data_IF_552162301049
#
_entry.id   IF_552162301049
#
_cell.length_a   1.000
_cell.length_b   1.000
_cell.length_c   1.000
_cell.angle_alpha   90.00
_cell.angle_beta   90.00
_cell.angle_gamma   90.00
#
_symmetry.space_group_name_H-M   'P 1'
#
loop_
_entity.id
_entity.type
_entity.pdbx_description
1 polymer ?
#
# COMPACT_ATOMS: atom_id res chain seq x y z
N UNK A 1 4.27 -16.23 18.79
CA UNK A 1 3.07 -15.70 18.85
C UNK A 1 3.17 -15.31 20.06
N UNK A 2 3.63 -13.88 20.78
CA UNK A 2 3.73 -13.88 21.94
C UNK A 2 3.77 -11.88 21.95
N UNK A 3 3.38 -11.42 20.82
CA UNK A 3 3.16 -9.64 21.38
C UNK A 3 1.29 -9.88 20.72
N UNK A 4 0.70 -9.46 21.60
CA UNK A 4 -0.76 -8.98 21.34
C UNK A 4 -0.10 -7.47 21.29
N UNK A 5 -1.14 -6.97 19.93
CA UNK A 5 -1.51 -5.62 19.18
C UNK A 5 -2.35 -4.77 19.97
N UNK A 6 -1.95 -3.45 19.73
CA UNK A 6 -2.71 -2.64 20.48
C UNK A 6 -4.32 -2.95 19.99
N UNK A 7 -5.44 -2.65 21.11
CA UNK A 7 -6.65 -3.29 20.93
C UNK A 7 -7.60 -1.71 21.75
N UNK A 8 -8.48 -1.32 20.56
CA UNK A 8 -9.31 0.07 21.10
C UNK A 8 -10.16 0.21 22.79
N UNK A 9 -9.98 0.55 23.34
CA UNK A 9 -10.18 2.23 22.88
C UNK A 9 -9.13 3.29 22.63
N UNK A 10 -8.94 3.67 21.44
CA UNK A 10 -7.63 4.27 21.00
C UNK A 10 -7.84 5.89 22.00
N UNK A 11 -6.57 6.81 22.00
CA UNK A 11 -6.76 8.32 22.05
C UNK A 11 -7.29 8.99 21.21
N UNK A 12 -7.54 9.95 21.07
CA UNK A 12 -8.05 11.27 19.52
C UNK A 12 -6.67 11.45 19.33
N UNK A 13 -6.75 11.55 17.98
CA UNK A 13 -5.47 12.01 17.64
C UNK A 13 -5.66 12.41 16.05
N UNK A 14 -6.26 13.86 16.02
CA UNK A 14 -6.27 13.96 14.81
C UNK A 14 -5.62 14.33 13.66
N UNK A 15 -5.39 14.06 12.77
CA UNK A 15 -4.26 15.03 11.37
C UNK A 15 -4.98 15.41 10.51
N UNK A 16 -3.86 16.47 10.09
CA UNK A 16 -4.18 16.72 8.52
C UNK A 16 -3.54 15.58 7.70
N UNK A 17 -4.60 15.72 6.39
CA UNK A 17 -3.71 14.45 5.13
C UNK A 17 -2.62 15.08 4.69
N UNK A 18 -1.99 14.11 4.38
CA UNK A 18 -1.67 12.67 4.70
C UNK A 18 -1.82 12.31 6.00
N UNK A 19 -1.66 12.91 6.73
CA UNK A 19 -1.24 12.36 8.45
C UNK A 19 0.27 11.69 8.32
N UNK A 20 1.11 11.55 9.35
CA UNK A 20 2.25 11.43 9.92
C UNK A 20 2.45 10.35 10.92
N UNK A 21 3.21 9.24 10.34
CA UNK A 21 3.31 8.10 11.43
C UNK A 21 3.59 7.98 12.57
N UNK A 22 4.71 8.99 12.72
CA UNK A 22 5.46 9.44 13.83
C UNK A 22 4.87 9.83 15.20
N UNK A 23 3.76 10.66 14.36
CA UNK A 23 2.63 11.04 15.56
C UNK A 23 1.69 10.87 16.07
N UNK A 24 1.58 9.55 15.63
CA UNK A 24 0.18 8.59 16.07
C UNK A 24 0.69 7.52 17.64
N UNK A 25 -0.31 7.60 18.10
CA UNK A 25 -0.32 6.51 19.83
C UNK A 25 -1.74 5.60 19.53
N UNK A 26 -1.16 4.44 19.68
CA UNK A 26 0.20 3.99 19.36
C UNK A 26 0.93 4.13 17.87
N UNK A 27 1.68 3.87 17.88
CA UNK A 27 2.91 4.43 16.74
C UNK A 27 2.27 2.78 16.12
N UNK A 28 2.34 2.37 14.83
CA UNK A 28 2.21 1.46 13.92
C UNK A 28 2.98 0.48 13.69
N UNK A 29 3.14 -0.66 13.94
CA UNK A 29 4.15 -1.58 13.72
C UNK A 29 3.90 -1.94 12.57
N UNK A 30 5.21 -1.72 11.67
CA UNK A 30 5.53 -2.14 10.45
C UNK A 30 6.23 -3.07 10.07
N UNK A 31 7.37 -3.83 11.16
CA UNK A 31 8.11 -4.84 11.13
C UNK A 31 9.35 -4.43 11.94
N UNK A 32 9.48 -2.78 12.10
CA UNK A 32 10.82 -2.56 12.01
C UNK A 32 11.72 -3.70 13.02
N UNK A 33 11.11 -4.52 13.79
CA UNK A 33 11.82 -5.50 14.93
C UNK A 33 11.51 -7.00 14.65
N UNK A 34 9.76 -7.07 14.35
CA UNK A 34 9.79 -8.25 14.23
C UNK A 34 9.69 -9.25 12.88
N UNK A 35 10.04 -8.40 11.73
CA UNK A 35 9.63 -8.81 10.72
C UNK A 35 11.27 -9.79 10.53
N UNK A 36 11.08 -10.72 10.01
CA UNK A 36 12.59 -11.55 9.63
C UNK A 36 13.00 -12.06 8.26
N UNK A 37 13.56 -11.56 7.59
CA UNK A 37 13.78 -12.01 6.04
C UNK A 37 14.21 -13.72 5.65
N UNK A 38 14.15 -14.57 4.70
CA UNK A 38 14.71 -15.22 4.44
C UNK A 38 15.18 -15.35 3.16
N UNK A 39 15.55 -14.79 2.41
CA UNK A 39 15.96 -14.37 0.82
C UNK A 39 15.16 -14.32 0.22
N UNK A 40 13.76 -14.45 -0.03
CA UNK A 40 12.68 -14.37 -1.13
C UNK A 40 13.06 -13.73 -1.81
N UNK A 41 13.03 -12.79 -2.12
CA UNK A 41 13.52 -11.43 -2.91
C UNK A 41 14.72 -11.08 -3.01
N UNK A 42 15.55 -11.91 -2.93
CA UNK A 42 16.98 -11.44 -3.41
C UNK A 42 17.76 -11.33 -4.61
N UNK A 43 17.63 -9.96 -4.59
CA UNK A 43 18.20 -9.16 -5.93
C UNK A 43 17.30 -8.40 -6.69
N UNK A 44 15.88 -8.76 -6.30
CA UNK A 44 14.85 -8.14 -6.97
C UNK A 44 14.87 -6.57 -6.61
N UNK A 45 14.34 -5.73 -7.17
CA UNK A 45 14.12 -4.33 -7.74
C UNK A 45 12.61 -4.20 -7.28
N UNK A 46 11.89 -3.30 -6.26
CA UNK A 46 10.92 -2.97 -6.03
C UNK A 46 10.23 -1.50 -6.11
N UNK A 47 9.63 -0.99 -6.61
CA UNK A 47 9.00 0.25 -6.71
C UNK A 47 7.71 0.31 -5.95
N UNK A 48 7.89 0.79 -4.91
CA UNK A 48 6.54 1.04 -3.82
C UNK A 48 5.84 2.46 -3.22
N UNK A 49 4.80 2.56 -4.18
CA UNK A 49 4.06 4.20 -3.61
C UNK A 49 3.72 4.51 -2.41
N UNK A 50 3.00 5.18 -1.45
CA UNK A 50 2.78 5.36 -0.32
C UNK A 50 3.66 4.55 0.91
N UNK A 51 5.18 4.39 0.53
CA UNK A 51 5.89 3.88 1.75
C UNK A 51 6.77 4.58 2.84
N UNK A 52 6.44 5.68 2.34
CA UNK A 52 6.88 6.26 3.67
C UNK A 52 6.32 5.68 5.16
N UNK A 53 4.86 5.20 5.25
CA UNK A 53 4.52 5.17 5.91
C UNK A 53 3.67 3.95 6.22
N UNK A 54 2.27 3.21 7.12
CA UNK A 54 1.84 2.28 7.10
C UNK A 54 2.35 0.76 6.69
N UNK A 55 1.31 0.43 5.68
CA UNK A 55 1.33 -0.72 4.57
C UNK A 55 2.71 -0.34 3.87
N UNK A 56 2.82 0.60 3.14
CA UNK A 56 4.18 0.55 2.70
C UNK A 56 5.32 0.29 3.17
N UNK A 57 5.36 1.21 4.26
CA UNK A 57 6.87 1.42 4.81
C UNK A 57 6.78 -0.47 5.37
N UNK A 58 5.93 -1.05 5.84
CA UNK A 58 6.07 -2.31 6.36
C UNK A 58 6.65 -3.39 4.92
N UNK A 59 5.81 -3.15 4.04
CA UNK A 59 6.10 -3.88 2.40
C UNK A 59 7.62 -3.44 2.26
N UNK A 60 7.77 -2.37 2.11
CA UNK A 60 9.33 -1.97 2.08
C UNK A 60 10.29 -2.39 2.85
N UNK A 61 10.11 -2.98 4.16
CA UNK A 61 10.68 -2.97 5.41
C UNK A 61 11.11 -4.79 4.99
N UNK A 62 9.89 -5.34 4.79
CA UNK A 62 9.88 -7.08 4.44
C UNK A 62 10.46 -7.07 2.97
N UNK A 63 10.04 -6.19 2.17
CA UNK A 63 11.08 -6.77 0.79
C UNK A 63 12.80 -6.10 0.90
N UNK A 64 13.02 -5.16 1.38
CA UNK A 64 14.45 -5.35 2.05
C UNK A 64 15.29 -6.31 2.96
N UNK A 65 14.89 -6.64 3.81
CA UNK A 65 14.82 -8.00 4.67
C UNK A 65 15.04 -9.17 3.70
N UNK A 66 14.02 -9.59 2.89
CA UNK A 66 13.93 -10.34 1.92
C UNK A 66 15.25 -9.99 1.01
N UNK A 67 16.08 -8.98 0.82
CA UNK A 67 16.35 -8.91 -0.29
C UNK A 67 16.53 -8.22 -1.64
N UNK A 68 15.40 -6.97 -1.63
CA UNK A 68 15.40 -6.54 -2.09
C UNK A 68 15.96 -5.22 -1.96
N UNK A 69 16.66 -4.64 -3.56
CA UNK A 69 16.58 -2.82 -3.37
C UNK A 69 15.26 -2.55 -3.40
N UNK A 70 14.97 -1.22 -2.67
CA UNK A 70 13.53 -0.44 -2.60
C UNK A 70 13.59 0.94 -3.64
N UNK A 71 12.94 1.01 -4.29
CA UNK A 71 12.73 2.69 -4.65
C UNK A 71 11.29 3.05 -3.57
N UNK A 72 11.03 4.20 -2.89
CA UNK A 72 9.48 4.74 -2.06
C UNK A 72 9.34 5.60 -2.53
N UNK A 73 8.17 5.95 -3.49
CA UNK A 73 7.41 7.12 -3.80
C UNK A 73 6.46 7.31 -2.53
N UNK A 74 5.90 8.77 -2.13
CA UNK A 74 5.55 9.52 -1.16
C UNK A 74 4.92 10.66 -1.39
N UNK A 75 4.33 11.60 -1.01
CA UNK A 75 3.71 12.92 -0.80
C UNK A 75 5.41 13.65 -0.92
N UNK A 76 4.67 13.72 0.63
CA UNK A 76 5.78 15.16 1.04
C UNK A 76 6.13 14.40 2.82
N UNK A 77 5.88 13.49 3.02
CA UNK A 77 5.79 12.77 4.83
C UNK A 77 7.51 12.72 4.89
N UNK A 78 8.59 13.65 4.42
CA UNK A 78 10.58 13.57 4.54
C UNK A 78 10.66 12.98 5.93
N UNK A 79 10.02 13.13 6.85
CA UNK A 79 10.21 12.62 8.28
C UNK A 79 10.44 10.51 8.34
N UNK A 80 8.58 10.73 7.46
CA UNK A 80 8.69 9.39 7.72
C UNK A 80 9.26 8.67 6.26
N UNK A 81 9.36 9.18 5.81
CA UNK A 81 10.10 8.65 4.42
C UNK A 81 11.49 8.64 4.91
N UNK A 82 12.29 8.98 5.66
CA UNK A 82 13.59 8.94 5.81
C UNK A 82 13.60 7.83 6.76
N UNK A 83 12.93 7.53 7.67
CA UNK A 83 12.29 6.69 9.00
C UNK A 83 12.36 5.36 8.21
N UNK A 84 11.58 5.14 6.76
CA UNK A 84 11.51 4.14 6.10
C UNK A 84 13.14 3.80 5.38
N UNK A 85 13.38 4.67 5.40
CA UNK A 85 14.81 4.00 3.89
C UNK A 85 15.67 3.75 5.22
N UNK A 86 15.58 4.66 6.60
CA UNK A 86 16.41 4.05 7.03
C UNK A 86 16.37 2.59 7.53
N UNK A 87 15.49 1.75 7.63
CA UNK A 87 15.38 0.60 8.05
C UNK A 87 15.35 -0.30 6.83
N UNK A 88 15.52 0.04 5.71
CA UNK A 88 15.97 -0.60 4.46
C UNK A 88 17.14 -0.66 4.16
N UNK A 89 17.90 0.46 4.86
CA UNK A 89 19.37 0.40 4.84
C UNK A 89 20.00 -0.52 5.72
N UNK A 90 19.33 -0.85 6.85
CA UNK A 90 20.32 -0.97 8.42
C UNK A 90 20.07 -2.70 7.94
N UNK A 91 18.81 -3.13 7.11
CA UNK A 91 18.70 -4.49 6.37
C UNK A 91 19.88 -4.58 5.17
N UNK A 92 20.44 -3.63 5.01
CA UNK A 92 21.65 -3.73 3.78
C UNK A 92 21.52 -3.29 2.40
N UNK A 93 20.22 -2.75 2.40
CA UNK A 93 19.36 -2.53 1.07
C UNK A 93 19.67 -0.93 0.32
N UNK A 94 19.77 -0.69 -0.45
CA UNK A 94 19.72 0.60 -1.11
C UNK A 94 18.31 1.22 -0.98
N UNK A 95 18.20 2.19 -0.24
CA UNK A 95 16.23 2.74 -0.47
C UNK A 95 17.06 4.17 -1.62
N UNK A 96 15.68 3.97 -2.39
CA UNK A 96 15.75 5.38 -3.23
C UNK A 96 14.50 6.16 -2.48
N UNK A 97 14.55 7.15 -2.39
CA UNK A 97 13.53 8.42 -2.46
C UNK A 97 12.88 9.11 -3.39
N UNK A 98 11.68 9.08 -3.29
CA UNK A 98 10.87 9.59 -4.55
C UNK A 98 9.55 10.59 -4.06
N UNK A 99 9.53 11.83 -3.71
CA UNK A 99 8.87 12.50 -2.98
C UNK A 99 8.03 13.17 -4.22
N UNK A 100 6.57 13.41 -3.96
CA UNK A 100 5.71 14.52 -5.21
C UNK A 100 4.35 13.55 -5.70
N UNK A 101 3.53 14.68 -5.96
CA UNK A 101 1.96 14.23 -5.76
C UNK A 101 1.81 13.29 -7.58
N UNK A 102 1.53 12.03 -7.05
CA UNK A 102 1.33 10.98 -7.99
C UNK A 102 -0.54 11.43 -8.68
N UNK A 103 -1.22 12.70 -8.34
CA UNK A 103 -2.16 12.89 -9.35
C UNK A 103 -1.62 13.45 -10.50
N UNK A 104 -0.32 14.04 -10.80
CA UNK A 104 0.47 14.51 -11.51
C UNK A 104 0.98 13.48 -12.44
N UNK A 105 0.57 13.66 -13.49
CA UNK A 105 1.11 12.89 -14.82
C UNK A 105 2.40 12.55 -14.79
N UNK A 106 3.50 13.54 -14.82
CA UNK A 106 4.82 13.86 -14.72
C UNK A 106 5.64 12.99 -13.98
N UNK A 107 4.85 13.29 -12.47
CA UNK A 107 5.19 12.57 -11.25
C UNK A 107 5.20 10.86 -11.83
N UNK A 108 3.83 9.94 -11.88
CA UNK A 108 3.73 9.11 -12.15
C UNK A 108 4.97 8.54 -13.67
N UNK A 109 5.56 9.38 -14.24
CA UNK A 109 6.48 8.65 -15.40
C UNK A 109 8.25 8.90 -14.34
N UNK A 110 8.36 10.13 -13.76
CA UNK A 110 9.17 10.61 -13.36
C UNK A 110 9.76 9.08 -11.98
N UNK A 111 9.00 8.67 -11.02
CA UNK A 111 9.29 7.67 -10.29
C UNK A 111 9.62 6.63 -10.75
N UNK A 112 9.30 5.91 -11.97
CA UNK A 112 9.54 4.74 -12.71
C UNK A 112 10.90 5.17 -13.56
N UNK A 113 10.83 6.49 -14.55
CA UNK A 113 12.61 6.43 -15.04
C UNK A 113 13.33 6.68 -14.00
N UNK A 114 13.33 7.64 -12.38
CA UNK A 114 14.26 7.67 -11.47
C UNK A 114 14.60 5.93 -10.80
N UNK A 115 13.69 5.47 -11.12
CA UNK A 115 13.79 3.64 -10.66
C UNK A 115 14.55 3.27 -11.43
N UNK A 116 14.75 3.16 -12.33
CA UNK A 116 15.29 2.61 -13.74
C UNK A 116 16.73 3.31 -14.03
N UNK A 117 16.46 4.36 -13.90
CA UNK A 117 18.53 5.23 -13.91
C UNK A 117 19.30 4.24 -12.88
N UNK A 118 18.28 4.47 -11.47
CA UNK A 118 19.00 4.01 -10.38
C UNK A 118 19.80 2.58 -10.43
N UNK A 119 18.20 1.80 -10.46
CA UNK A 119 18.44 0.22 -10.61
C UNK A 119 18.68 -0.79 -11.50
N UNK A 120 18.32 0.22 -12.90
CA UNK A 120 18.51 -0.55 -13.80
C UNK A 120 17.45 -1.47 -14.47
N UNK A 121 16.25 -1.81 -13.87
CA UNK A 121 15.24 -2.24 -13.93
C UNK A 121 14.11 -1.92 -12.71
N UNK A 122 12.96 -2.78 -13.50
CA UNK A 122 11.66 -3.05 -11.93
C UNK A 122 11.14 -4.19 -12.23
N UNK A 123 11.49 -5.17 -11.15
CA UNK A 123 10.92 -6.58 -11.38
C UNK A 123 9.70 -6.70 -10.14
N UNK A 124 9.88 -5.58 -9.57
CA UNK A 124 8.50 -5.62 -8.19
C UNK A 124 7.90 -3.74 -8.30
N UNK A 125 6.48 -3.82 -8.68
CA UNK A 125 5.59 -3.10 -8.70
C UNK A 125 4.80 -2.94 -7.79
N UNK A 126 4.76 -1.98 -6.43
CA UNK A 126 3.59 -2.14 -5.80
C UNK A 126 2.76 -0.59 -6.03
N UNK A 127 1.46 -0.77 -5.98
CA UNK A 127 0.99 0.93 -6.22
C UNK A 127 0.03 0.66 -4.68
N UNK A 128 0.69 1.18 -3.42
CA UNK A 128 -0.25 1.26 -2.33
C UNK A 128 -0.73 2.87 -2.01
N UNK A 129 -0.02 3.80 -2.85
CA UNK A 129 -0.13 4.66 -2.45
C UNK A 129 -2.08 5.09 -2.66
N UNK A 130 -2.82 6.22 -1.74
CA UNK A 130 -4.37 6.40 -1.79
C UNK A 130 -4.56 7.15 -1.36
N UNK A 131 -5.31 8.28 -1.70
CA UNK A 131 -6.64 9.22 -0.95
C UNK A 131 -7.89 8.57 -0.78
N UNK A 132 -8.54 9.21 0.44
CA UNK A 132 -9.83 8.38 1.27
C UNK A 132 -10.29 10.24 2.06
N UNK A 133 -11.34 10.38 1.90
CA UNK A 133 -11.84 11.21 2.99
C UNK A 133 -13.31 10.46 3.05
N UNK A 134 -13.72 10.80 4.28
CA UNK A 134 -15.07 10.63 5.18
C UNK A 134 -16.69 11.32 4.84
N UNK A 135 -17.56 10.79 4.31
CA UNK A 135 -18.91 12.09 4.27
C UNK A 135 -19.78 11.41 4.53
N UNK A 136 -20.45 11.88 5.15
CA UNK A 136 -21.71 11.54 5.97
C UNK A 136 -23.18 11.81 4.72
N UNK A 137 -22.72 12.67 3.47
CA UNK A 137 -23.87 12.68 2.32
C UNK A 137 -22.84 12.84 1.32
N UNK A 138 -24.02 12.60 0.09
CA UNK A 138 -23.37 13.08 -0.97
C UNK A 138 -23.22 14.14 -1.75
N UNK A 139 -23.80 15.08 -0.90
CA UNK A 139 -23.19 16.87 -1.29
C UNK A 139 -22.16 17.09 -1.02
N UNK A 140 -21.86 16.60 0.38
CA UNK A 140 -20.54 16.60 0.45
C UNK A 140 -19.30 16.46 -0.07
N UNK A 141 -19.28 15.46 -1.34
CA UNK A 141 -18.47 15.23 -2.42
C UNK A 141 -18.52 16.02 -3.25
N UNK A 142 -17.58 16.82 -3.30
CA UNK A 142 -17.20 18.17 -4.21
C UNK A 142 -16.44 17.46 -5.81
N UNK A 143 -16.89 17.89 -6.63
CA UNK A 143 -16.36 17.24 -7.72
C UNK A 143 -14.49 17.26 -8.01
N UNK A 144 -13.94 18.49 -7.45
CA UNK A 144 -12.60 18.33 -7.43
C UNK A 144 -11.90 17.19 -6.12
N UNK A 145 -12.48 16.58 -5.33
CA UNK A 145 -12.33 16.02 -4.53
C UNK A 145 -12.68 14.38 -5.09
N UNK A 146 -13.74 14.21 -5.66
CA UNK A 146 -13.87 13.14 -6.53
C UNK A 146 -12.75 12.83 -7.55
N UNK A 147 -13.10 13.66 -8.59
CA UNK A 147 -11.45 13.50 -9.68
C UNK A 147 -10.03 13.53 -9.01
N UNK A 148 -9.88 14.03 -7.70
CA UNK A 148 -8.57 14.30 -6.76
C UNK A 148 -8.25 12.47 -6.65
N UNK A 149 -9.54 11.84 -5.55
CA UNK A 149 -9.61 10.72 -5.62
C UNK A 149 -9.30 9.26 -6.40
N UNK A 150 -9.64 9.47 -7.73
CA UNK A 150 -9.36 8.67 -8.76
C UNK A 150 -8.51 9.05 -9.35
N UNK A 151 -7.86 10.21 -9.50
CA UNK A 151 -6.58 10.61 -10.20
C UNK A 151 -5.46 9.61 -9.02
N UNK A 152 -5.21 10.09 -7.53
CA UNK A 152 -4.45 9.34 -7.07
C UNK A 152 -4.79 7.91 -6.99
N UNK A 153 -5.80 7.06 -7.00
CA UNK A 153 -6.09 6.18 -6.47
C UNK A 153 -6.44 5.05 -7.90
N UNK A 154 -6.62 5.55 -9.38
CA UNK A 154 -6.92 4.76 -10.34
C UNK A 154 -6.05 4.99 -11.50
N UNK A 155 -5.82 6.80 -11.53
CA UNK A 155 -5.59 7.30 -12.57
C UNK A 155 -3.74 7.27 -12.53
N UNK A 156 -3.54 7.19 -11.43
CA UNK A 156 -1.61 7.18 -11.34
C UNK A 156 -1.59 6.13 -11.17
N UNK A 157 -1.92 4.87 -10.53
CA UNK A 157 -1.84 3.41 -10.64
C UNK A 157 -1.86 2.69 -12.05
N UNK A 158 -2.63 3.54 -13.19
CA UNK A 158 -2.67 3.22 -14.86
C UNK A 158 -1.19 3.81 -15.17
N UNK A 159 -0.96 4.70 -15.01
CA UNK A 159 0.03 5.43 -15.73
C UNK A 159 1.38 4.63 -15.30
N UNK A 160 1.24 4.36 -13.98
CA UNK A 160 2.59 4.27 -13.26
C UNK A 160 2.82 2.47 -14.10
N UNK A 161 1.89 1.67 -13.95
CA UNK A 161 1.79 0.32 -14.56
C UNK A 161 2.30 0.57 -15.80
N UNK A 162 1.62 1.46 -16.74
CA UNK A 162 2.32 1.87 -18.22
C UNK A 162 3.38 2.21 -18.22
N UNK A 163 4.12 3.11 -17.61
CA UNK A 163 5.50 3.53 -17.66
C UNK A 163 6.42 2.23 -17.02
N UNK A 164 6.00 1.79 -16.11
CA UNK A 164 6.72 0.45 -15.58
C UNK A 164 7.14 -0.78 -16.49
N UNK A 165 5.86 -1.16 -16.65
CA UNK A 165 5.56 -2.56 -17.90
C UNK A 165 7.18 -2.89 -18.42
N UNK A 166 7.52 -1.86 -19.53
CA UNK A 166 8.82 -1.91 -20.87
C UNK A 166 9.61 -2.08 -19.97
N UNK A 167 10.13 -2.06 -18.65
CA UNK A 167 11.34 -1.96 -17.88
C UNK A 167 11.41 -3.38 -16.56
N UNK A 168 9.98 -4.02 -16.88
CA UNK A 168 9.71 -5.01 -16.42
C UNK A 168 9.92 -6.80 -16.90
N UNK A 169 10.99 -7.31 -16.49
CA UNK A 169 11.40 -8.76 -17.19
C UNK A 169 10.70 -9.99 -17.13
N UNK A 170 10.67 -10.76 -18.27
CA UNK A 170 9.44 -11.81 -17.22
C UNK A 170 10.30 -12.42 -15.99
N UNK A 171 9.02 -12.59 -15.39
CA UNK A 171 8.82 -13.18 -13.54
C UNK A 171 8.76 -12.09 -13.03
N UNK A 172 8.37 -10.65 -13.18
CA UNK A 172 8.46 -9.42 -12.68
C UNK A 172 6.59 -9.91 -12.31
N UNK A 173 6.39 -8.66 -11.07
CA UNK A 173 5.35 -8.81 -10.77
C UNK A 173 4.54 -7.79 -10.14
N UNK A 174 3.32 -7.01 -10.32
CA UNK A 174 2.86 -6.08 -9.94
C UNK A 174 1.59 -6.46 -9.21
N UNK A 175 1.63 -5.65 -7.80
CA UNK A 175 0.43 -6.01 -6.57
C UNK A 175 -0.35 -4.74 -5.79
N UNK A 176 -1.39 -4.92 -6.33
CA UNK A 176 -2.20 -3.64 -5.94
C UNK A 176 -2.95 -3.39 -4.81
N UNK A 177 -2.70 -2.47 -4.42
CA UNK A 177 -3.84 -2.40 -2.77
C UNK A 177 -5.14 -1.93 -3.05
N UNK A 178 -5.74 -3.21 -3.07
CA UNK A 178 -7.78 -2.54 -3.05
C UNK A 178 -7.80 -2.68 -1.28
N UNK A 179 -9.10 -2.73 -1.08
CA UNK A 179 -9.27 -2.85 0.20
C UNK A 179 -10.32 -3.67 0.60
N UNK A 180 -11.08 -4.03 1.49
CA UNK A 180 -12.46 -5.28 2.06
C UNK A 180 -13.24 -3.84 1.42
N UNK A 181 -13.58 -2.84 0.69
CA UNK A 181 -14.35 -1.31 0.53
C UNK A 181 -14.81 -2.05 -1.04
N UNK A 182 -13.66 -3.29 -1.63
CA UNK A 182 -14.36 -3.29 -3.14
C UNK A 182 -15.35 -4.40 -3.36
N UNK A 183 -15.53 -4.93 -1.78
CA UNK A 183 -16.79 -6.04 -1.57
C UNK A 183 -17.54 -5.35 -0.89
N UNK A 184 -17.14 -5.07 0.31
CA UNK A 184 -17.94 -4.49 1.58
C UNK A 184 -18.14 -3.19 1.64
N UNK A 185 -18.50 -2.14 0.71
CA UNK A 185 -18.52 -0.58 0.49
C UNK A 185 -18.77 -0.22 1.95
N UNK A 186 -18.39 0.82 2.41
CA UNK A 186 -18.65 1.75 3.43
C UNK A 186 -19.13 3.21 3.09
N UNK A 187 -20.72 3.38 2.89
CA UNK A 187 -21.64 4.52 2.34
C UNK A 187 -21.01 5.79 2.74
N UNK A 188 -20.52 6.06 4.03
CA UNK A 188 -19.22 7.03 4.02
C UNK A 188 -18.29 7.07 3.26
N UNK A 189 -17.71 6.57 2.79
CA UNK A 189 -16.67 6.52 1.63
C UNK A 189 -16.78 6.25 0.59
N UNK A 190 -17.62 6.56 -0.11
CA UNK A 190 -18.30 6.30 -1.80
C UNK A 190 -17.35 6.57 -2.72
N UNK A 191 -16.61 7.72 -2.78
CA UNK A 191 -15.66 7.62 -3.64
C UNK A 191 -14.36 6.90 -3.65
N UNK A 192 -13.90 6.82 -2.15
CA UNK A 192 -12.87 5.83 -2.36
C UNK A 192 -12.97 4.54 -2.31
N UNK A 193 -14.30 3.84 -1.80
CA UNK A 193 -14.50 2.33 -2.10
C UNK A 193 -14.69 1.96 -3.51
N UNK A 194 -15.26 2.90 -4.37
CA UNK A 194 -15.48 3.50 -6.13
C UNK A 194 -14.10 3.16 -6.67
N UNK A 195 -12.92 3.63 -6.18
CA UNK A 195 -11.92 3.60 -6.34
C UNK A 195 -11.22 2.02 -6.16
N UNK A 196 -11.54 1.61 -4.88
CA UNK A 196 -10.64 0.08 -4.62
C UNK A 196 -11.84 -1.11 -5.66
N UNK A 197 -12.96 -0.75 -5.73
CA UNK A 197 -13.67 -1.33 -6.65
C UNK A 197 -13.02 -1.49 -8.22
N UNK A 198 -13.10 -0.23 -8.31
CA UNK A 198 -11.99 -0.28 -10.33
C UNK A 198 -10.56 -0.38 -9.53
N UNK A 199 -9.79 -0.38 -8.77
CA UNK A 199 -8.36 -1.47 -8.50
C UNK A 199 -8.59 -2.77 -8.53
N UNK A 200 -9.46 -3.70 -8.00
CA UNK A 200 -9.89 -5.09 -8.10
C UNK A 200 -9.72 -5.26 -9.67
N UNK A 201 -10.60 -5.01 -10.35
CA UNK A 201 -11.26 -4.93 -11.79
C UNK A 201 -10.05 -5.08 -12.51
N UNK A 202 -9.25 -3.70 -12.61
CA UNK A 202 -8.54 -3.15 -13.03
C UNK A 202 -6.83 -4.37 -12.86
N UNK A 203 -6.96 -4.80 -12.04
CA UNK A 203 -5.58 -6.13 -11.38
C UNK A 203 -5.98 -7.15 -12.25
N UNK A 204 -7.73 -7.59 -11.96
CA UNK A 204 -7.77 -9.45 -12.64
C UNK A 204 -7.65 -9.05 -14.57
N UNK A 205 -7.93 -7.69 -14.95
CA UNK A 205 -7.77 -7.58 -16.30
C UNK A 205 -5.96 -7.26 -16.83
N UNK A 206 -5.65 -6.74 -16.24
CA UNK A 206 -4.19 -6.34 -16.19
C UNK A 206 -3.52 -7.75 -16.20
N UNK A 207 -3.70 -8.64 -15.43
CA UNK A 207 -3.13 -10.04 -15.20
C UNK A 207 -3.55 -10.57 -16.39
N UNK A 208 -4.40 -10.87 -17.15
CA UNK A 208 -5.20 -11.27 -18.96
C UNK A 208 -4.02 -11.03 -19.93
N UNK A 209 -4.27 -9.49 -19.59
CA UNK A 209 -3.26 -8.63 -20.26
C UNK A 209 -1.71 -8.71 -20.66
N UNK A 210 -1.22 -8.95 -18.94
CA UNK A 210 0.64 -9.12 -19.09
C UNK A 210 0.80 -10.80 -19.11
N UNK A 211 -0.21 -11.82 -19.16
CA UNK A 211 0.36 -13.10 -18.89
C UNK A 211 1.17 -13.77 -20.27
N UNK A 212 1.42 -13.26 -21.10
CA UNK A 212 2.36 -13.41 -22.08
C UNK A 212 3.62 -13.21 -22.01
N UNK A 213 3.66 -11.75 -21.50
CA UNK A 213 4.99 -10.85 -21.25
C UNK A 213 5.41 -11.74 -19.93
N UNK A 214 4.93 -12.79 -19.75
CA UNK A 214 4.73 -13.64 -17.98
C UNK A 214 5.27 -12.56 -16.52
N UNK A 215 4.60 -11.49 -16.70
CA UNK A 215 4.26 -10.50 -15.36
C UNK A 215 2.82 -10.91 -14.75
N UNK A 216 2.95 -11.39 -13.36
CA UNK A 216 1.83 -11.33 -12.73
C UNK A 216 1.36 -10.06 -12.34
N UNK A 217 -0.20 -10.15 -11.60
CA UNK A 217 -0.67 -8.71 -11.42
C UNK A 217 -1.56 -9.99 -10.70
N UNK A 218 -1.51 -9.02 -9.40
CA UNK A 218 -2.78 -9.14 -7.78
C UNK A 218 -2.71 -8.36 -7.10
N UNK A 219 -3.83 -8.54 -6.32
CA UNK A 219 -4.18 -6.97 -5.08
C UNK A 219 -4.49 -7.93 -3.71
N UNK A 220 -4.22 -6.93 -2.95
CA UNK A 220 -4.01 -7.17 -1.52
C UNK A 220 -5.51 -6.45 -1.23
N UNK A 221 -6.64 -7.04 -0.21
CA UNK A 221 -7.47 -6.28 -0.17
C UNK A 221 -7.12 -6.20 1.48
N UNK A 222 -6.83 -4.90 2.07
CA UNK A 222 -6.80 -4.96 3.75
C UNK A 222 -8.42 -4.64 4.22
N UNK A 223 -8.33 -4.91 5.42
CA UNK A 223 -9.79 -4.73 6.31
C UNK A 223 -9.20 -3.52 7.04
N UNK A 224 -9.43 -2.95 8.57
CA UNK A 224 -9.34 -1.83 9.10
C UNK A 224 -7.02 -2.45 9.66
N UNK A 225 -6.28 -1.71 9.05
CA UNK A 225 -5.27 -1.72 9.49
C UNK A 225 -4.74 -0.06 10.45
N UNK A 226 -4.26 -0.07 10.99
CA UNK A 226 -3.54 1.19 12.03
C UNK A 226 -2.70 2.06 11.11
N UNK A 227 -2.91 3.24 10.49
CA UNK A 227 -2.02 3.79 9.61
C UNK A 227 -2.69 5.21 9.75
N UNK A 228 -1.26 6.31 9.27
CA UNK A 228 -1.74 7.72 9.08
C UNK A 228 -3.23 7.99 8.67
N UNK A 229 -3.52 7.25 7.88
CA UNK A 229 -4.56 7.76 7.00
C UNK A 229 -5.78 7.59 7.87
N UNK A 230 -5.95 7.05 8.83
CA UNK A 230 -6.97 6.89 10.04
C UNK A 230 -7.51 8.13 10.57
N UNK A 231 -6.52 8.68 11.32
CA UNK A 231 -6.87 9.63 12.20
C UNK A 231 -6.61 11.04 11.15
N UNK A 232 -5.92 11.27 10.19
CA UNK A 232 -6.56 12.21 9.01
C UNK A 232 -7.47 12.39 8.43
N UNK A 233 -8.40 11.02 8.21
CA UNK A 233 -9.46 11.29 7.60
C UNK A 233 -10.82 10.85 8.12
N UNK A 234 -10.74 10.10 9.44
CA UNK A 234 -12.27 9.81 10.21
C UNK A 234 -12.60 10.36 11.45
N UNK A 235 -13.53 10.61 11.86
CA UNK A 235 -14.30 10.88 12.96
C UNK A 235 -13.23 10.56 14.10
N UNK A 236 -13.36 11.40 15.06
CA UNK A 236 -12.33 10.97 16.66
C UNK A 236 -13.31 9.91 17.35
N UNK A 237 -14.51 9.77 17.11
CA UNK A 237 -15.29 8.62 17.39
C UNK A 237 -14.89 7.35 16.60
N UNK A 238 -14.66 7.25 15.09
CA UNK A 238 -14.69 6.22 14.80
C UNK A 238 -12.80 5.72 14.67
N UNK A 239 -12.39 6.45 14.63
CA UNK A 239 -10.43 6.43 15.21
C UNK A 239 -10.78 6.03 17.04
N UNK A 240 -11.73 6.19 17.73
CA UNK A 240 -11.65 5.34 18.87
C UNK A 240 -11.69 3.80 19.27
N UNK A 241 -12.85 3.79 18.42
CA UNK A 241 -13.17 2.42 18.20
C UNK A 241 -12.82 1.53 17.25
N UNK A 242 -11.63 1.86 16.73
CA UNK A 242 -11.60 1.44 15.06
C UNK A 242 -10.98 0.16 15.00
N UNK A 243 -11.52 -0.88 14.06
CA UNK A 243 -11.02 -1.82 14.05
C UNK A 243 -12.30 -2.98 15.18
N UNK A 244 -12.40 -2.15 15.96
CA UNK A 244 -13.30 -3.55 17.23
C UNK A 244 -14.55 -4.39 16.68
N UNK A 245 -14.92 -3.52 15.25
CA UNK A 245 -16.27 -4.59 14.87
C UNK A 245 -15.42 -5.37 13.86
N UNK A 246 -14.42 -5.81 13.86
CA UNK A 246 -13.87 -7.21 13.44
C UNK A 246 -13.90 -8.10 14.18
N UNK A 247 -14.07 -9.89 13.70
CA UNK A 247 -13.89 -10.89 14.47
C UNK A 247 -12.68 -10.99 15.59
N UNK A 248 -11.56 -10.50 15.50
CA UNK A 248 -10.29 -10.37 15.95
C UNK A 248 -10.16 -8.98 16.70
N UNK A 249 -11.52 -8.10 16.94
CA UNK A 249 -11.97 -7.38 18.16
C UNK A 249 -10.55 -5.97 17.99
N UNK A 250 -10.00 -5.72 17.11
CA UNK A 250 -8.73 -5.21 16.83
C UNK A 250 -8.30 -4.75 15.37
N UNK A 251 -7.81 -3.40 15.36
CA UNK A 251 -7.44 -3.52 14.04
C UNK A 251 -6.07 -4.20 13.99
N UNK A 252 -5.71 -4.57 12.60
CA UNK A 252 -4.60 -5.44 12.19
C UNK A 252 -4.08 -3.87 12.40
N UNK A 253 -2.36 -4.53 12.05
CA UNK A 253 -1.18 -3.43 12.25
C UNK A 253 -0.60 -3.75 10.70
N UNK A 254 -0.01 -2.94 10.26
CA UNK A 254 0.82 -2.94 8.89
C UNK A 254 1.95 -4.28 8.43
N UNK A 255 2.39 -4.28 9.93
CA UNK A 255 3.40 -5.71 9.50
C UNK A 255 2.47 -7.06 9.43
N UNK A 256 1.64 -7.15 10.03
CA UNK A 256 0.58 -8.25 9.90
C UNK A 256 0.13 -8.46 8.00
N UNK A 257 -0.10 -7.52 7.20
CA UNK A 257 0.03 -7.22 6.05
C UNK A 257 1.09 -7.42 5.03
N UNK A 258 2.17 -7.30 5.02
CA UNK A 258 3.29 -7.16 4.57
C UNK A 258 3.60 -9.01 4.38
N UNK A 259 3.61 -9.98 4.91
CA UNK A 259 3.92 -11.36 4.15
C UNK A 259 3.11 -11.70 3.37
N UNK A 260 1.78 -11.40 3.02
CA UNK A 260 1.24 -11.49 1.41
C UNK A 260 1.66 -10.99 0.46
N UNK A 261 2.34 -9.61 0.64
CA UNK A 261 3.15 -8.77 -0.33
C UNK A 261 4.27 -9.77 -0.96
N UNK A 262 4.80 -10.25 0.12
CA UNK A 262 6.78 -10.86 -0.15
C UNK A 262 6.10 -11.66 -1.02
N UNK A 263 5.01 -12.68 -0.72
CA UNK A 263 4.97 -14.18 -1.13
C UNK A 263 4.58 -13.59 -2.45
N UNK A 264 3.17 -12.62 -2.84
CA UNK A 264 3.23 -12.12 -4.08
C UNK A 264 4.41 -11.84 -5.16
N UNK A 265 5.73 -11.08 -4.67
CA UNK A 265 6.63 -10.66 -4.49
C UNK A 265 7.58 -11.83 -5.13
N UNK A 266 7.52 -12.93 -4.88
CA UNK A 266 8.46 -13.49 -4.62
C UNK A 266 8.37 -14.85 -6.16
N UNK A 267 9.09 -15.68 -6.61
CA UNK A 267 9.11 -16.53 -7.23
C UNK A 267 8.03 -18.09 -7.03
N UNK A 268 7.74 -17.90 -5.67
CA UNK A 268 6.76 -19.05 -5.68
C UNK A 268 5.29 -19.07 -5.89
N UNK A 269 5.33 -17.28 -5.87
CA UNK A 269 3.75 -17.10 -6.53
C UNK A 269 3.67 -17.19 -7.81
N UNK A 270 4.90 -18.13 -8.69
CA UNK A 270 4.71 -18.23 -10.19
C UNK A 270 3.27 -18.70 -10.55
N UNK A 271 2.18 -19.18 -9.98
CA UNK A 271 1.57 -19.38 -10.51
C UNK A 271 0.09 -18.37 -10.19
N UNK A 272 0.44 -17.79 -9.26
CA UNK A 272 -0.60 -16.67 -8.97
C UNK A 272 -0.55 -15.43 -9.32
N UNK A 273 -1.94 -15.35 -10.20
CA UNK A 273 -1.91 -13.62 -11.02
C UNK A 273 -3.27 -13.79 -11.12
N UNK A 274 -3.95 -12.42 -11.09
CA UNK A 274 -5.29 -12.12 -11.62
C UNK A 274 -6.12 -12.21 -10.04
N UNK A 275 -5.32 -12.02 -8.78
CA UNK A 275 -6.68 -13.17 -7.39
C UNK A 275 -5.90 -11.87 -6.62
N UNK A 276 -6.85 -11.75 -5.58
CA UNK A 276 -7.05 -10.91 -4.51
C UNK A 276 -7.13 -11.42 -2.84
N UNK A 277 -6.14 -11.04 -2.53
CA UNK A 277 -5.89 -11.46 -1.06
C UNK A 277 -6.28 -10.71 0.19
N UNK A 278 -7.19 -11.38 1.03
CA UNK A 278 -7.60 -10.54 1.98
C UNK A 278 -6.76 -10.75 3.29
N UNK A 279 -6.93 -9.63 4.17
CA UNK A 279 -5.93 -9.04 5.54
C UNK A 279 -6.98 -8.42 6.22
N UNK A 280 -7.73 -8.95 6.77
CA UNK A 280 -9.29 -8.76 7.31
C UNK A 280 -9.66 -9.18 8.56
N UNK A 281 -8.42 -9.86 9.53
CA UNK A 281 -9.38 -9.99 10.56
C UNK A 281 -10.75 -10.62 10.95
N UNK A 282 -10.78 -11.54 9.99
CA UNK A 282 -12.00 -11.94 9.94
C UNK A 282 -13.47 -11.82 9.29
N UNK A 283 -13.48 -10.38 8.94
CA UNK A 283 -14.13 -10.04 7.97
C UNK A 283 -13.68 -10.88 6.69
N UNK A 284 -15.00 -11.68 5.75
CA UNK A 284 -15.02 -12.41 5.09
C UNK A 284 -14.88 -11.70 4.10
N UNK A 285 -14.30 -11.80 2.95
CA UNK A 285 -14.16 -11.72 1.32
C UNK A 285 -14.86 -12.77 1.01
N UNK A 286 -15.43 -13.09 -0.48
CA UNK A 286 -15.74 -14.65 -0.76
C UNK A 286 -15.63 -14.13 -2.41
#
# INVERSE_FOLDING_TARGET
MNEEYPTPPFASQPQEVPGLQGRMDPYPDCGEKSYKGSGRLQGKIALITGADSGIGRAVAIAFAREGAQVAISYLDEHEDAEETRRWVEEAGRKCLLLPGDLAQKQQCEDIVSKTVAEFGRIDVLVNNAAFQMTHETLDEISDEEWVKTFDINITAMFRICKAAVPHMPKGGSIINTSSVNSDMPKPTLLAYATTKGAIANFTGGLAQLLGEKGIRVNSVAPGPIWTPLIPATMTDEDVKSFGSETPLGRPGQPVEVSPIYVLLASDEASYISGSRYAVTGGKPIL
#
